data_IF_124620123002
#
_entry.id   IF_124620123002
#
_cell.length_a   1.000
_cell.length_b   1.000
_cell.length_c   1.000
_cell.angle_alpha   90.00
_cell.angle_beta   90.00
_cell.angle_gamma   90.00
#
_symmetry.space_group_name_H-M   'P 1'
#
loop_
_entity.id
_entity.type
_entity.pdbx_description
1 polymer ?
#
# COMPACT_ATOMS: atom_id res chain seq x y z
N UNK A 1 14.25 19.17 -15.33
CA UNK A 1 15.09 18.36 -14.61
C UNK A 1 14.30 16.89 -14.40
N UNK A 2 14.45 15.70 -14.38
CA UNK A 2 13.59 14.26 -14.65
C UNK A 2 14.03 14.31 -12.97
N UNK A 3 12.59 14.53 -12.08
CA UNK A 3 12.37 14.07 -10.35
C UNK A 3 12.62 12.56 -10.50
N UNK A 4 13.90 12.39 -10.04
CA UNK A 4 14.01 10.98 -9.95
C UNK A 4 13.12 10.16 -8.67
N UNK A 5 12.01 9.89 -9.09
CA UNK A 5 10.92 8.73 -8.32
C UNK A 5 11.60 8.21 -7.75
N UNK A 6 12.11 8.27 -6.24
CA UNK A 6 12.70 7.42 -5.46
C UNK A 6 11.31 6.17 -5.07
N UNK A 7 11.60 5.21 -5.87
CA UNK A 7 11.11 3.92 -5.58
C UNK A 7 10.94 3.42 -4.62
N UNK A 8 10.74 3.96 -3.33
CA UNK A 8 11.28 3.76 -2.04
C UNK A 8 9.94 2.38 -1.30
N UNK A 9 10.37 1.00 -2.11
CA UNK A 9 9.89 -0.08 -1.77
C UNK A 9 9.46 -0.10 -0.01
N UNK A 10 8.74 0.25 0.60
CA UNK A 10 8.64 0.08 2.43
C UNK A 10 7.89 -1.21 2.86
N UNK A 11 8.50 -1.48 3.76
CA UNK A 11 7.97 -2.88 4.10
C UNK A 11 7.31 -2.43 5.26
N UNK A 12 6.00 -1.74 4.96
CA UNK A 12 5.33 -1.91 6.51
C UNK A 12 4.59 -3.61 6.23
N UNK A 13 4.67 -4.15 7.48
CA UNK A 13 3.68 -5.14 8.41
C UNK A 13 1.94 -5.19 8.11
N UNK A 14 2.16 -5.04 6.53
CA UNK A 14 0.72 -4.52 6.52
C UNK A 14 0.16 -6.25 6.33
N UNK A 15 -0.60 -7.23 7.82
CA UNK A 15 -1.47 -7.95 7.65
C UNK A 15 -2.32 -8.40 6.38
N UNK A 16 -2.28 -9.93 5.79
CA UNK A 16 -3.36 -9.79 5.16
C UNK A 16 -4.67 -10.07 6.02
N UNK A 17 -6.03 -9.79 6.32
CA UNK A 17 -6.91 -9.69 7.47
C UNK A 17 -7.77 -11.14 6.90
N UNK A 18 -8.10 -11.27 5.85
CA UNK A 18 -8.80 -12.20 4.86
C UNK A 18 -8.73 -12.96 3.78
N UNK A 19 -8.72 -14.02 2.95
CA UNK A 19 -8.73 -14.57 1.56
C UNK A 19 -9.82 -15.39 1.71
N UNK A 20 -10.84 -15.03 1.11
CA UNK A 20 -11.66 -16.13 0.19
C UNK A 20 -10.90 -16.50 -0.64
N UNK A 21 -10.49 -17.89 -1.27
CA UNK A 21 -9.71 -18.19 -2.34
C UNK A 21 -10.71 -18.84 -2.94
N UNK A 22 -11.77 -19.23 -3.16
CA UNK A 22 -12.90 -19.54 -3.73
C UNK A 22 -13.43 -18.95 -4.75
N UNK A 23 -13.99 -17.82 -4.01
CA UNK A 23 -14.37 -16.57 -4.56
C UNK A 23 -12.65 -15.43 -5.22
N UNK A 24 -11.80 -15.49 -4.85
CA UNK A 24 -10.45 -14.90 -5.12
C UNK A 24 -10.73 -13.42 -4.79
N UNK A 25 -11.01 -13.29 -3.43
CA UNK A 25 -10.93 -12.10 -2.92
C UNK A 25 -10.39 -11.93 -1.45
N UNK A 26 -8.88 -11.18 -1.20
CA UNK A 26 -7.90 -10.93 -0.46
C UNK A 26 -8.14 -9.57 -0.21
N UNK A 27 -8.62 -9.42 1.40
CA UNK A 27 -9.11 -7.98 2.48
C UNK A 27 -7.73 -8.22 3.02
N UNK A 28 -7.28 -6.70 3.29
CA UNK A 28 -6.36 -6.52 4.57
C UNK A 28 -6.36 -4.75 4.64
N UNK A 29 -4.72 -4.43 5.20
CA UNK A 29 -4.11 -3.19 5.27
C UNK A 29 -3.21 -3.49 4.53
N UNK A 30 -2.84 -1.78 3.64
CA UNK A 30 -1.89 -2.12 2.76
C UNK A 30 -0.98 -0.98 3.37
N UNK A 31 -1.41 -0.61 4.63
CA UNK A 31 -0.24 0.59 5.06
C UNK A 31 -1.17 1.36 6.92
N UNK A 32 -0.49 1.55 7.64
CA UNK A 32 -0.84 1.45 9.35
C UNK A 32 -0.32 2.85 9.18
N UNK A 33 -1.53 3.57 10.18
CA UNK A 33 -1.23 5.01 10.50
C UNK A 33 -0.90 5.30 11.42
N UNK A 34 0.04 5.95 11.81
CA UNK A 34 0.53 6.58 13.43
C UNK A 34 1.45 5.43 13.76
N UNK A 35 2.37 4.81 13.13
CA UNK A 35 3.11 3.23 12.74
C UNK A 35 4.45 3.86 12.92
N UNK A 36 5.62 3.97 13.34
CA UNK A 36 7.09 4.64 12.93
C UNK A 36 7.40 3.25 12.52
N UNK A 37 8.20 3.19 11.48
CA UNK A 37 8.55 2.66 10.06
C UNK A 37 9.99 2.23 10.49
N UNK A 38 10.59 0.92 10.14
CA UNK A 38 12.39 1.07 9.86
C UNK A 38 13.04 2.24 9.59
N UNK A 39 12.43 3.16 8.41
CA UNK A 39 12.99 4.53 7.85
C UNK A 39 12.80 5.59 8.75
N UNK A 40 11.76 5.27 9.87
CA UNK A 40 11.48 6.55 10.51
C UNK A 40 10.60 7.27 10.04
N UNK A 41 9.55 6.72 9.47
CA UNK A 41 8.56 7.30 8.53
C UNK A 41 7.33 7.44 9.28
N UNK A 42 6.24 8.20 9.62
CA UNK A 42 4.90 7.50 10.13
C UNK A 42 4.37 8.33 9.15
N UNK A 43 3.06 7.28 8.84
CA UNK A 43 2.10 7.44 7.83
C UNK A 43 0.60 8.45 8.52
N UNK A 44 0.27 9.18 7.90
CA UNK A 44 -0.74 10.18 8.51
C UNK A 44 -2.08 9.91 8.20
N UNK A 45 -3.13 9.60 8.78
CA UNK A 45 -4.32 9.80 8.51
C UNK A 45 -4.74 11.12 7.77
N UNK A 46 -5.41 10.43 6.52
CA UNK A 46 -5.60 11.61 5.28
C UNK A 46 -4.40 11.65 4.19
N UNK A 47 -3.25 11.07 4.37
CA UNK A 47 -2.01 11.05 3.39
C UNK A 47 -2.55 10.13 1.91
N UNK A 48 -3.67 9.60 1.73
CA UNK A 48 -3.92 8.88 0.79
C UNK A 48 -5.80 9.41 0.43
N UNK A 49 -6.00 10.03 0.70
CA UNK A 49 -7.26 10.77 0.73
C UNK A 49 -7.58 11.36 -0.88
N UNK A 50 -6.28 12.42 -1.09
CA UNK A 50 -6.22 12.65 -2.92
C UNK A 50 -5.96 11.61 -3.59
N UNK A 51 -4.70 10.72 -3.57
CA UNK A 51 -4.49 9.60 -4.70
C UNK A 51 -5.86 8.63 -4.74
N UNK A 52 -6.59 8.18 -3.45
CA UNK A 52 -7.54 7.73 -3.50
C UNK A 52 -9.05 8.31 -4.71
N UNK A 53 -9.12 9.73 -4.49
CA UNK A 53 -10.25 10.17 -5.06
C UNK A 53 -9.48 10.33 -6.86
N UNK A 54 -8.39 10.41 -6.67
CA UNK A 54 -7.94 10.55 -8.54
C UNK A 54 -8.10 9.25 -9.50
N UNK A 55 -7.50 8.08 -8.57
CA UNK A 55 -7.21 7.08 -9.17
C UNK A 55 -7.41 5.67 -8.36
N UNK A 56 -8.25 5.90 -7.13
CA UNK A 56 -9.00 4.68 -6.70
C UNK A 56 -9.83 4.19 -7.54
N UNK A 57 -9.95 2.76 -6.73
CA UNK A 57 -11.39 2.26 -8.19
C UNK A 57 -12.62 3.09 -8.29
N UNK A 58 -13.16 3.51 -7.22
CA UNK A 58 -14.34 4.52 -7.56
C UNK A 58 -14.13 5.77 -8.26
N UNK A 59 -12.52 5.98 -8.71
CA UNK A 59 -12.28 7.22 -9.57
C UNK A 59 -12.94 6.55 -10.97
N UNK A 60 -12.98 7.93 -11.99
CA UNK A 60 -13.10 7.97 -13.62
C UNK A 60 -11.76 7.27 -13.90
N UNK A 61 -10.70 7.46 -13.55
CA UNK A 61 -9.09 6.88 -13.76
C UNK A 61 -8.68 5.88 -13.15
N UNK A 62 -9.46 4.40 -12.64
CA UNK A 62 -8.76 3.85 -11.60
C UNK A 62 -7.40 3.18 -12.07
N UNK A 63 -6.31 3.91 -11.18
CA UNK A 63 -4.83 3.37 -11.84
C UNK A 63 -4.89 2.39 -10.62
N UNK A 64 -4.57 2.54 -9.70
CA UNK A 64 -4.43 1.53 -8.58
C UNK A 64 -4.72 0.50 -8.62
N UNK A 65 -3.36 -0.87 -8.40
CA UNK A 65 -3.47 -2.09 -9.01
C UNK A 65 -2.84 -3.00 -7.62
N UNK A 66 -3.74 -4.00 -7.66
CA UNK A 66 -2.95 -5.36 -6.65
C UNK A 66 -1.80 -6.09 -7.65
N UNK A 67 -0.56 -5.16 -7.35
CA UNK A 67 0.74 -6.10 -8.00
C UNK A 67 1.63 -7.08 -7.11
N UNK A 68 2.20 -7.98 -7.72
CA UNK A 68 3.06 -8.87 -6.79
C UNK A 68 4.42 -8.07 -6.64
N UNK A 69 5.29 -8.01 -5.33
CA UNK A 69 6.57 -7.26 -5.35
C UNK A 69 6.43 -5.85 -6.01
N UNK A 70 5.99 -5.12 -6.04
CA UNK A 70 5.52 -4.17 -6.55
C UNK A 70 5.69 -3.82 -7.94
N UNK A 71 5.74 -4.96 -8.47
CA UNK A 71 5.67 -4.72 -10.22
C UNK A 71 4.76 -4.68 -11.29
N UNK A 72 5.08 -3.40 -12.07
CA UNK A 72 3.71 -3.15 -12.81
C UNK A 72 3.42 -4.17 -14.22
N UNK A 73 4.47 -4.86 -13.94
CA UNK A 73 4.29 -6.09 -15.42
C UNK A 73 3.25 -7.19 -14.74
N UNK A 74 3.41 -7.47 -13.60
CA UNK A 74 2.75 -8.36 -12.55
C UNK A 74 1.07 -8.38 -11.77
N UNK A 75 0.45 -8.03 -12.57
CA UNK A 75 -1.08 -7.38 -11.90
C UNK A 75 -1.42 -8.75 -11.40
N UNK A 76 -1.99 -8.43 -9.70
CA UNK A 76 -2.50 -9.79 -9.67
C UNK A 76 -3.89 -9.62 -9.81
N UNK A 77 -4.42 -8.27 -9.40
CA UNK A 77 -6.07 -8.26 -9.51
C UNK A 77 -6.23 -6.76 -9.59
N UNK A 78 -7.57 -6.79 -9.24
CA UNK A 78 -8.32 -5.25 -9.64
C UNK A 78 -8.72 -5.28 -8.19
N UNK A 79 -8.84 -3.57 -7.37
CA UNK A 79 -9.31 -3.17 -6.04
C UNK A 79 -10.65 -3.34 -6.26
N UNK A 80 -11.34 -3.66 -5.71
CA UNK A 80 -12.92 -3.20 -5.50
C UNK A 80 -12.81 -2.30 -4.66
N UNK A 81 -12.14 -2.33 -2.97
CA UNK A 81 -12.46 -0.84 -2.30
C UNK A 81 -11.16 -0.51 -1.88
N UNK A 82 -11.01 0.73 -1.80
CA UNK A 82 -9.96 1.53 -1.43
C UNK A 82 -10.08 2.47 -0.29
N UNK A 83 -9.80 2.15 0.64
CA UNK A 83 -10.21 3.07 2.07
C UNK A 83 -9.58 3.77 2.54
N UNK A 84 -9.07 4.49 3.75
CA UNK A 84 -8.94 4.94 4.55
C UNK A 84 -9.97 5.01 6.32
N UNK A 85 -9.41 4.10 6.90
CA UNK A 85 -10.25 4.03 8.34
C UNK A 85 -9.27 4.50 9.56
N UNK A 86 -9.85 4.60 10.69
CA UNK A 86 -9.05 4.57 11.66
C UNK A 86 -7.69 3.65 12.36
N UNK A 87 -7.69 2.39 11.52
CA UNK A 87 -6.53 1.76 11.17
C UNK A 87 -5.53 2.09 10.43
N UNK A 88 -5.76 2.52 9.17
CA UNK A 88 -4.78 2.83 7.82
C UNK A 88 -5.98 2.70 6.64
N UNK A 89 -4.88 2.22 5.49
CA UNK A 89 -5.53 1.79 4.03
C UNK A 89 -6.04 0.31 4.31
N UNK A 90 -7.31 0.24 4.17
CA UNK A 90 -8.11 -0.79 3.83
C UNK A 90 -8.06 -0.78 2.82
N UNK A 91 -7.79 -2.49 1.74
CA UNK A 91 -8.10 -2.79 0.70
C UNK A 91 -8.95 -4.25 0.18
N UNK A 92 -10.08 -3.87 -0.59
CA UNK A 92 -10.60 -5.52 -1.05
C UNK A 92 -10.18 -5.72 -2.20
N UNK A 93 -9.26 -6.72 -2.68
CA UNK A 93 -8.58 -7.20 -3.94
C UNK A 93 -9.85 -8.20 -4.74
N UNK A 94 -9.89 -8.28 -6.03
CA UNK A 94 -10.58 -9.42 -6.56
C UNK A 94 -8.98 -9.75 -7.75
N UNK A 95 -8.84 -10.78 -7.09
CA UNK A 95 -7.38 -11.40 -7.80
C UNK A 95 -8.35 -12.35 -9.07
N UNK A 96 -6.83 -12.16 -10.03
CA UNK A 96 -7.59 -12.73 -11.65
C UNK A 96 -7.07 -14.02 -11.48
N UNK A 97 -7.45 -14.79 -12.82
CA UNK A 97 -7.58 -15.91 -13.10
C UNK A 97 -6.78 -16.37 -13.66
N UNK A 98 -5.43 -15.06 -14.19
CA UNK A 98 -4.17 -16.09 -14.51
C UNK A 98 -2.97 -16.14 -13.92
N UNK A 99 -2.47 -17.03 -14.77
CA UNK A 99 -1.61 -17.72 -13.61
C UNK A 99 -0.69 -17.64 -12.66
N UNK A 100 -0.05 -16.21 -12.24
CA UNK A 100 0.31 -15.59 -11.69
C UNK A 100 -0.71 -15.93 -10.32
N UNK A 101 -2.09 -15.00 -10.48
CA UNK A 101 -2.61 -14.76 -9.48
C UNK A 101 -2.98 -15.52 -8.79
N UNK A 102 -3.08 -17.21 -9.94
CA UNK A 102 -3.56 -18.43 -9.22
C UNK A 102 -2.47 -19.17 -8.21
N UNK A 103 -0.97 -18.34 -8.80
CA UNK A 103 -0.27 -18.90 -7.60
C UNK A 103 0.06 -18.07 -6.55
N UNK A 104 0.02 -16.87 -6.77
CA UNK A 104 -0.33 -15.81 -5.57
C UNK A 104 -1.69 -16.46 -4.48
N UNK A 105 -2.73 -16.84 -4.81
CA UNK A 105 -3.73 -17.25 -3.94
C UNK A 105 -3.41 -18.56 -3.34
N UNK A 106 -3.04 -19.43 -3.97
CA UNK A 106 -2.07 -20.31 -3.52
C UNK A 106 -0.78 -20.38 -2.29
N UNK A 107 -0.34 -19.33 -2.70
CA UNK A 107 0.88 -19.09 -1.75
C UNK A 107 0.17 -18.21 -0.33
N UNK A 108 -0.82 -17.33 -0.73
CA UNK A 108 -1.69 -16.98 0.48
C UNK A 108 -2.05 -17.46 1.18
N UNK A 109 -2.86 -18.79 0.91
CA UNK A 109 -3.59 -20.08 1.31
C UNK A 109 -2.99 -20.83 1.75
N UNK A 110 -2.07 -21.36 1.75
CA UNK A 110 -0.76 -22.00 2.24
C UNK A 110 0.24 -20.73 3.34
N UNK A 111 -0.35 -19.73 3.77
CA UNK A 111 0.85 -18.81 4.50
C UNK A 111 1.84 -18.86 4.33
N UNK A 112 2.45 -18.78 2.76
CA UNK A 112 3.58 -18.40 2.46
C UNK A 112 3.87 -16.45 2.54
N UNK A 113 2.69 -15.88 1.59
CA UNK A 113 2.49 -14.93 1.43
C UNK A 113 1.30 -14.03 2.60
N UNK A 114 1.91 -13.48 3.84
CA UNK A 114 1.18 -12.77 5.04
C UNK A 114 0.96 -11.28 5.06
N UNK A 115 1.63 -10.90 4.14
CA UNK A 115 1.90 -9.03 4.46
C UNK A 115 1.90 -8.81 3.11
N UNK A 116 0.89 -7.74 2.86
CA UNK A 116 1.19 -6.52 1.91
C UNK A 116 2.14 -5.41 2.29
N UNK A 117 2.21 -4.30 1.06
CA UNK A 117 2.84 -3.12 1.39
C UNK A 117 2.22 -2.29 -0.08
N UNK A 118 2.84 -0.63 0.26
CA UNK A 118 2.56 0.18 -0.67
C UNK A 118 3.15 0.43 -1.38
N UNK A 119 3.53 1.05 -3.07
CA UNK A 119 4.51 1.83 -3.64
C UNK A 119 3.95 2.79 -3.94
N UNK A 120 4.47 4.28 -3.56
CA UNK A 120 4.06 5.32 -3.28
C UNK A 120 5.14 6.46 -3.48
N UNK A 121 4.95 7.36 -3.99
CA UNK A 121 5.55 8.76 -3.60
C UNK A 121 5.29 9.65 -3.17
N UNK A 122 6.26 10.14 -2.16
CA UNK A 122 5.93 11.53 -1.16
C UNK A 122 5.33 12.78 -1.92
N UNK A 123 4.51 13.26 -1.68
CA UNK A 123 4.00 14.65 -2.39
C UNK A 123 4.13 15.62 -1.07
N UNK A 124 3.75 15.56 0.08
CA UNK A 124 3.83 16.28 1.45
C UNK A 124 4.36 15.31 2.51
N UNK A 125 5.33 16.06 3.15
CA UNK A 125 6.12 15.53 4.40
C UNK A 125 6.21 16.27 5.34
N UNK A 126 6.26 16.24 6.90
CA UNK A 126 6.83 17.13 7.63
C UNK A 126 7.85 16.12 8.82
N UNK A 127 9.34 16.93 8.90
CA UNK A 127 10.35 15.97 9.48
C UNK A 127 9.98 17.17 11.11
N UNK A 128 10.02 15.66 11.75
CA UNK A 128 10.19 16.16 13.33
C UNK A 128 11.33 16.21 13.85
N UNK A 129 11.61 17.26 14.59
CA UNK A 129 13.00 17.06 15.44
C UNK A 129 13.96 17.30 13.84
N UNK A 130 14.16 18.10 13.07
CA UNK A 130 15.18 18.25 12.47
C UNK A 130 16.40 18.58 12.26
N UNK A 131 16.76 18.97 13.61
CA UNK A 131 17.98 19.27 14.03
C UNK A 131 18.66 18.15 15.15
N UNK A 132 17.96 17.12 15.44
CA UNK A 132 18.00 16.37 15.95
C UNK A 132 18.93 14.86 15.42
N UNK A 133 19.74 14.06 15.24
CA UNK A 133 20.37 12.54 14.76
C UNK A 133 19.72 12.13 14.17
N UNK A 134 19.73 11.58 13.06
CA UNK A 134 18.91 11.02 12.00
C UNK A 134 18.38 9.34 12.89
N UNK A 135 18.83 8.47 14.22
CA UNK A 135 17.86 7.97 14.88
C UNK A 135 16.97 8.43 15.83
N UNK A 136 16.77 9.75 16.12
CA UNK A 136 15.88 10.76 17.04
C UNK A 136 15.08 11.29 15.78
N UNK A 137 15.63 11.17 14.30
CA UNK A 137 14.43 12.29 13.51
C UNK A 137 13.17 11.80 12.92
N UNK A 138 12.16 11.75 13.04
CA UNK A 138 10.90 11.08 12.10
C UNK A 138 9.94 11.80 11.20
N UNK A 139 9.36 11.42 10.32
CA UNK A 139 9.42 12.12 9.19
C UNK A 139 7.81 11.21 8.79
N UNK A 140 6.44 12.94 9.12
CA UNK A 140 5.62 12.38 9.27
C UNK A 140 4.80 12.64 7.12
N UNK A 141 4.25 11.22 6.76
CA UNK A 141 3.76 11.37 5.21
C UNK A 141 2.70 12.25 5.95
N UNK A 142 2.10 12.96 4.85
CA UNK A 142 1.44 13.95 5.04
C UNK A 142 0.30 13.94 3.67
N UNK A 143 1.23 13.52 2.77
CA UNK A 143 0.34 13.24 1.34
C UNK A 143 1.08 11.94 0.80
N UNK A 144 0.41 11.28 0.11
CA UNK A 144 0.98 9.97 -0.96
C UNK A 144 0.55 9.61 -1.75
N UNK A 145 0.92 9.63 -3.15
CA UNK A 145 0.52 9.29 -4.41
C UNK A 145 0.82 7.83 -4.58
N UNK A 146 -0.10 6.81 -4.64
CA UNK A 146 0.06 5.39 -4.76
C UNK A 146 0.23 5.33 -6.59
#
# INVERSE_FOLDING_TARGET
>A
MADKLIKSAKYFVASIKDADTKLGIVTGYASEFNSLDSDRDIVMPGAFTKTIKEQGPDSTQPRIKHLLNHNTEQPLGKLLVLKEDAKGLYYESKVGSNAIAVDYLKMVDSGLITEHSIGYSVIKKTIINPDANWMEQQTQLNELKL
#
